data_IF_785426094699
#
_entry.id   IF_785426094699
#
_cell.length_a   1.000
_cell.length_b   1.000
_cell.length_c   1.000
_cell.angle_alpha   90.00
_cell.angle_beta   90.00
_cell.angle_gamma   90.00
#
_symmetry.space_group_name_H-M   'P 1'
#
loop_
_entity.id
_entity.type
_entity.pdbx_description
1 polymer ?
#
# COMPACT_ATOMS: atom_id res chain seq x y z
N UNK A 1 -24.42 -3.29 -14.39
CA UNK A 1 -25.22 -2.50 -13.22
C UNK A 1 -23.85 -2.89 -11.76
N UNK A 2 -23.37 -1.61 -11.18
CA UNK A 2 -22.74 -1.51 -10.18
C UNK A 2 -23.26 -1.99 -8.78
N UNK A 3 -22.27 -2.69 -8.18
CA UNK A 3 -22.09 -3.13 -6.68
C UNK A 3 -22.87 -2.23 -5.78
N UNK A 4 -23.67 -1.98 -5.09
CA UNK A 4 -23.97 -0.85 -3.93
C UNK A 4 -22.99 -0.17 -3.35
N UNK A 5 -22.01 -1.14 -2.83
CA UNK A 5 -20.46 -0.98 -2.57
C UNK A 5 -20.00 -0.26 -3.20
N UNK A 6 -19.90 -0.27 -4.09
CA UNK A 6 -18.94 0.72 -5.05
C UNK A 6 -19.46 2.40 -5.64
N UNK A 7 -20.58 2.17 -4.97
CA UNK A 7 -21.74 3.97 -5.31
C UNK A 7 -21.27 4.69 -4.43
N UNK A 8 -20.79 4.07 -3.13
CA UNK A 8 -20.72 4.97 -2.20
C UNK A 8 -19.34 5.20 -2.09
N UNK A 9 -18.32 4.83 -2.82
CA UNK A 9 -16.47 5.05 -3.27
C UNK A 9 -16.26 6.32 -3.39
N UNK A 10 -15.64 7.31 -3.21
CA UNK A 10 -15.33 8.57 -3.52
C UNK A 10 -13.98 8.97 -4.39
N UNK A 11 -13.77 9.06 -5.32
CA UNK A 11 -12.71 9.14 -6.08
C UNK A 11 -11.65 9.66 -5.53
N UNK A 12 -10.78 9.15 -5.77
CA UNK A 12 -8.88 9.27 -4.84
C UNK A 12 -8.56 10.94 -5.23
N UNK A 13 -8.84 11.51 -4.08
CA UNK A 13 -8.79 12.91 -3.58
C UNK A 13 -6.74 13.23 -4.54
N UNK A 14 -5.85 12.71 -4.77
CA UNK A 14 -4.81 13.00 -5.15
C UNK A 14 -4.64 13.02 -6.63
N UNK A 15 -5.86 11.64 -7.40
CA UNK A 15 -5.78 12.28 -8.64
C UNK A 15 -7.24 13.05 -8.89
N UNK A 16 -7.76 13.68 -7.71
CA UNK A 16 -8.56 14.90 -8.32
C UNK A 16 -7.66 16.30 -8.05
N UNK A 17 -6.84 15.73 -7.17
CA UNK A 17 -5.58 17.53 -6.91
C UNK A 17 -5.14 17.12 -8.53
N UNK A 18 -4.22 16.33 -8.94
CA UNK A 18 -3.86 16.51 -10.24
C UNK A 18 -4.29 16.52 -11.06
N UNK A 19 -5.86 16.48 -11.26
CA UNK A 19 -6.52 16.67 -12.62
C UNK A 19 -7.00 18.41 -12.34
N UNK A 20 -6.91 19.17 -11.29
CA UNK A 20 -7.50 20.13 -11.11
C UNK A 20 -5.90 21.01 -11.62
N UNK A 21 -4.46 20.71 -10.87
CA UNK A 21 -3.55 21.32 -11.05
C UNK A 21 -3.34 21.31 -12.85
N UNK A 22 -3.38 20.29 -13.26
CA UNK A 22 -3.17 20.26 -14.94
C UNK A 22 -4.17 20.98 -15.60
N UNK A 23 -5.64 21.38 -14.90
CA UNK A 23 -6.17 22.38 -16.06
C UNK A 23 -6.15 23.52 -15.64
N UNK A 24 -5.36 23.71 -14.45
CA UNK A 24 -4.65 25.33 -14.30
C UNK A 24 -3.36 25.75 -14.93
N UNK A 25 -2.81 24.68 -14.98
CA UNK A 25 -1.44 25.11 -16.09
C UNK A 25 -1.81 24.97 -17.21
N UNK A 26 -2.86 24.51 -17.97
CA UNK A 26 -3.56 24.49 -19.07
C UNK A 26 -4.03 25.78 -19.77
N UNK A 27 -4.66 26.47 -18.20
CA UNK A 27 -5.21 28.10 -18.38
C UNK A 27 -3.73 29.06 -18.05
N UNK A 28 -2.35 28.82 -18.63
CA UNK A 28 -1.17 29.37 -17.90
C UNK A 28 -1.25 29.75 -16.86
N UNK A 29 -1.52 29.08 -15.57
CA UNK A 29 -1.64 29.18 -13.99
C UNK A 29 -0.33 28.91 -13.69
N UNK A 30 0.77 29.40 -13.24
CA UNK A 30 2.27 28.65 -12.32
C UNK A 30 1.73 27.93 -11.55
N UNK A 31 1.48 26.52 -11.40
CA UNK A 31 1.15 25.35 -10.20
C UNK A 31 2.32 24.83 -9.41
N UNK A 32 2.57 25.21 -8.58
CA UNK A 32 3.18 24.03 -7.69
C UNK A 32 2.90 22.87 -7.28
N UNK A 33 2.97 21.67 -7.60
CA UNK A 33 2.60 20.38 -7.55
C UNK A 33 3.01 19.22 -6.62
N UNK A 34 2.17 19.63 -5.35
CA UNK A 34 2.60 18.61 -4.02
C UNK A 34 1.56 17.43 -4.13
N UNK A 35 0.54 17.19 -4.67
CA UNK A 35 -0.62 16.11 -4.67
C UNK A 35 0.26 14.77 -5.01
N UNK A 36 1.22 14.54 -5.71
CA UNK A 36 1.99 12.86 -5.55
C UNK A 36 3.15 12.67 -5.46
N UNK A 37 3.85 11.71 -4.74
CA UNK A 37 4.96 11.78 -4.48
C UNK A 37 5.55 10.83 -5.82
N UNK A 38 5.96 11.17 -6.38
CA UNK A 38 6.56 10.35 -7.52
C UNK A 38 8.24 11.46 -7.72
N UNK A 39 8.56 9.90 -7.57
CA UNK A 39 10.39 10.28 -7.56
C UNK A 39 10.33 11.10 -9.09
N UNK A 40 11.48 12.27 -8.83
CA UNK A 40 11.89 12.98 -10.13
C UNK A 40 13.12 12.07 -10.51
N UNK A 41 13.84 11.64 -9.89
CA UNK A 41 14.79 10.42 -10.87
C UNK A 41 14.77 9.54 -11.64
N UNK A 42 15.49 9.31 -13.00
CA UNK A 42 14.88 9.10 -14.03
C UNK A 42 15.98 7.14 -13.47
N UNK A 43 14.63 6.56 -13.70
CA UNK A 43 14.72 5.02 -13.76
C UNK A 43 16.40 4.43 -14.32
N UNK A 44 16.97 3.91 -12.96
CA UNK A 44 18.83 3.89 -13.07
C UNK A 44 18.72 2.79 -14.68
N UNK A 45 20.04 3.26 -15.16
CA UNK A 45 20.46 2.36 -16.79
C UNK A 45 20.55 1.06 -16.85
N UNK A 46 20.70 0.45 -15.62
CA UNK A 46 20.66 -0.95 -15.37
C UNK A 46 19.62 -1.77 -16.10
N UNK A 47 18.30 -0.94 -14.72
CA UNK A 47 17.39 -1.16 -14.48
C UNK A 47 16.38 -1.30 -16.33
N UNK A 48 16.87 -0.19 -16.59
CA UNK A 48 16.63 0.20 -18.34
C UNK A 48 17.11 -1.20 -19.05
N UNK A 49 18.48 -1.44 -19.21
CA UNK A 49 18.64 -2.12 -19.96
C UNK A 49 18.24 -3.74 -19.49
N UNK A 50 18.36 -3.79 -18.34
CA UNK A 50 17.52 -5.07 -18.16
C UNK A 50 16.14 -5.82 -18.81
N UNK A 51 15.15 -4.50 -18.37
CA UNK A 51 14.16 -4.47 -18.96
C UNK A 51 14.02 -4.67 -20.79
N UNK A 52 15.01 -3.95 -21.07
CA UNK A 52 15.12 -4.41 -22.84
C UNK A 52 15.59 -5.82 -23.14
N UNK A 53 16.49 -5.86 -22.47
CA UNK A 53 17.49 -7.63 -22.91
C UNK A 53 16.28 -8.23 -22.42
N UNK A 54 15.53 -8.57 -21.82
CA UNK A 54 14.41 -9.30 -20.89
C UNK A 54 12.65 -9.09 -21.48
N UNK A 55 12.47 -8.07 -22.69
CA UNK A 55 11.04 -7.41 -23.06
C UNK A 55 10.98 -9.09 -24.02
N UNK A 56 11.43 -9.98 -24.50
CA UNK A 56 10.94 -10.73 -25.17
C UNK A 56 10.91 -11.62 -24.08
N UNK A 57 10.71 -12.22 -22.67
CA UNK A 57 10.19 -13.33 -22.29
C UNK A 57 9.00 -13.00 -22.19
N UNK A 58 7.97 -14.52 -22.74
CA UNK A 58 6.63 -14.08 -22.97
C UNK A 58 6.12 -15.46 -22.22
N UNK A 59 6.99 -16.36 -20.98
CA UNK A 59 6.58 -17.60 -20.52
C UNK A 59 5.77 -17.04 -19.37
N UNK A 60 4.74 -17.46 -18.94
CA UNK A 60 3.95 -17.82 -17.10
C UNK A 60 5.22 -17.93 -16.40
N UNK A 61 5.27 -16.81 -15.65
CA UNK A 61 5.58 -17.29 -14.28
C UNK A 61 5.20 -18.37 -13.52
N UNK A 62 5.78 -18.56 -12.24
CA UNK A 62 5.01 -19.05 -10.92
C UNK A 62 3.90 -18.21 -10.50
N UNK A 63 2.97 -18.88 -9.78
CA UNK A 63 2.30 -17.81 -9.06
C UNK A 63 2.55 -17.07 -7.89
N UNK A 64 3.64 -17.53 -7.29
CA UNK A 64 4.42 -16.29 -6.41
C UNK A 64 5.49 -15.61 -6.85
N UNK A 65 5.49 -15.74 -8.17
CA UNK A 65 6.58 -14.90 -8.78
C UNK A 65 7.90 -15.49 -9.51
N UNK A 66 8.98 -14.71 -9.51
CA UNK A 66 10.18 -15.28 -10.18
C UNK A 66 10.95 -15.86 -9.29
N UNK A 67 11.52 -16.91 -9.28
CA UNK A 67 12.20 -17.61 -8.06
C UNK A 67 13.50 -16.92 -7.75
N UNK A 68 13.89 -16.44 -8.83
CA UNK A 68 15.35 -15.68 -8.71
C UNK A 68 14.90 -14.50 -8.02
N UNK A 69 13.55 -13.66 -8.45
CA UNK A 69 13.19 -12.61 -8.02
C UNK A 69 13.04 -12.78 -6.56
N UNK A 70 12.17 -13.54 -6.25
CA UNK A 70 12.27 -14.11 -4.22
C UNK A 70 12.98 -13.93 -3.63
N UNK A 71 14.20 -15.43 -4.17
CA UNK A 71 15.33 -15.32 -3.46
C UNK A 71 16.20 -13.95 -3.16
N UNK A 72 16.36 -13.15 -4.27
CA UNK A 72 16.93 -11.77 -4.13
C UNK A 72 16.15 -11.00 -2.96
N UNK A 73 15.19 -10.72 -3.08
CA UNK A 73 14.31 -10.15 -2.14
C UNK A 73 14.36 -10.36 -0.41
N UNK A 74 14.50 -11.70 -0.37
CA UNK A 74 14.46 -12.71 0.61
C UNK A 74 15.94 -12.14 1.22
N UNK A 75 16.84 -12.51 0.83
CA UNK A 75 18.46 -12.39 1.07
C UNK A 75 18.29 -10.31 1.52
N UNK A 76 18.03 -9.49 0.99
CA UNK A 76 18.27 -8.18 0.41
C UNK A 76 17.38 -7.92 1.70
N UNK A 77 16.36 -8.61 2.13
CA UNK A 77 15.36 -8.32 3.20
C UNK A 77 15.44 -8.63 4.50
N UNK A 78 16.25 -10.15 4.64
CA UNK A 78 16.97 -10.76 5.71
C UNK A 78 18.34 -9.66 6.36
N UNK A 79 19.05 -9.34 5.11
CA UNK A 79 19.99 -8.35 5.83
C UNK A 79 19.68 -7.08 6.38
N UNK A 80 18.32 -6.70 5.92
CA UNK A 80 18.28 -4.89 6.70
C UNK A 80 17.23 -5.31 7.73
N UNK A 81 16.76 -6.49 7.91
CA UNK A 81 15.73 -6.95 9.40
C UNK A 81 16.34 -7.84 10.27
N UNK A 82 17.54 -8.31 9.95
CA UNK A 82 18.32 -9.24 11.06
C UNK A 82 17.17 -10.53 11.40
N UNK A 83 16.82 -11.00 10.49
CA UNK A 83 15.60 -11.99 10.38
C UNK A 83 16.32 -12.40 8.93
N UNK A 84 15.82 -14.24 8.80
CA UNK A 84 16.40 -15.35 8.32
C UNK A 84 15.23 -15.14 7.29
N UNK A 85 14.73 -14.69 6.21
CA UNK A 85 13.85 -14.84 5.29
C UNK A 85 13.93 -15.64 4.35
N UNK A 86 13.03 -16.42 3.63
CA UNK A 86 13.23 -17.77 3.11
C UNK A 86 12.32 -17.31 1.37
N UNK A 87 12.61 -17.38 0.23
CA UNK A 87 11.94 -17.34 -1.07
C UNK A 87 10.74 -17.47 -0.68
N UNK A 88 10.08 -18.81 0.11
CA UNK A 88 8.54 -19.40 0.57
C UNK A 88 7.83 -18.52 1.12
N UNK A 89 9.02 -17.31 2.01
CA UNK A 89 8.05 -15.98 2.93
C UNK A 89 8.03 -14.86 1.90
N UNK A 90 8.05 -15.20 0.56
CA UNK A 90 7.95 -13.97 -0.61
C UNK A 90 6.85 -14.39 -1.86
N UNK A 91 6.32 -13.57 -1.79
CA UNK A 91 4.45 -13.12 -3.34
C UNK A 91 5.27 -11.97 -4.08
N UNK A 92 5.55 -11.84 -5.07
CA UNK A 92 5.69 -10.52 -6.40
C UNK A 92 4.37 -10.89 -6.80
N UNK A 93 4.04 -9.42 -6.94
CA UNK A 93 2.98 -8.98 -7.73
C UNK A 93 3.00 -7.93 -8.01
N UNK A 94 1.91 -6.97 -9.18
CA UNK A 94 1.88 -5.70 -9.96
C UNK A 94 1.94 -4.88 -8.86
N UNK A 95 3.04 -4.88 -8.17
CA UNK A 95 2.80 -3.71 -6.87
C UNK A 95 2.04 -4.41 -5.61
N UNK A 96 2.71 -3.74 -4.38
CA UNK A 96 2.20 -3.78 -3.01
C UNK A 96 0.39 -3.26 -2.76
N UNK A 97 -0.01 -2.54 -3.63
CA UNK A 97 -1.57 -2.73 -3.85
C UNK A 97 -2.45 -3.31 -4.06
N UNK A 98 -1.95 -3.93 -4.83
CA UNK A 98 -3.02 -5.03 -5.49
C UNK A 98 -2.08 -6.45 -4.57
N UNK A 99 -1.53 -6.45 -3.86
CA UNK A 99 -1.35 -7.73 -2.72
C UNK A 99 -2.10 -7.25 -1.99
N UNK A 100 -1.99 -6.26 -1.07
CA UNK A 100 -2.61 -5.49 -0.06
C UNK A 100 -3.74 -6.01 -0.31
N UNK A 101 -5.29 -6.01 -1.66
CA UNK A 101 -6.15 -5.75 -1.94
C UNK A 101 -6.65 -7.17 -1.83
N UNK A 102 -6.06 -8.29 -2.47
CA UNK A 102 -6.26 -9.39 -1.78
C UNK A 102 -5.94 -9.96 -0.68
N UNK A 103 -5.24 -9.36 0.08
CA UNK A 103 -5.23 -9.99 1.57
C UNK A 103 -6.16 -9.31 2.45
N UNK A 104 -7.03 -8.19 1.95
CA UNK A 104 -8.33 -7.69 2.24
C UNK A 104 -9.82 -8.64 2.00
N UNK A 105 -9.13 -9.25 0.80
CA UNK A 105 -10.27 -10.22 0.42
C UNK A 105 -10.81 -11.43 0.91
N UNK A 106 -9.09 -11.68 0.86
CA UNK A 106 -9.18 -13.20 1.90
C UNK A 106 -9.15 -13.10 3.14
N UNK A 107 -8.84 -12.12 3.85
CA UNK A 107 -8.90 -12.32 5.26
C UNK A 107 -10.43 -11.98 6.12
N UNK A 108 -10.49 -12.65 6.93
CA UNK A 108 -11.84 -12.86 7.53
C UNK A 108 -11.31 -12.51 8.98
N UNK A 109 -12.12 -10.92 9.05
CA UNK A 109 -12.03 -10.03 10.31
C UNK A 109 -11.80 -8.81 9.86
N UNK A 110 -11.08 -8.08 11.14
CA UNK A 110 -11.86 -6.16 11.07
C UNK A 110 -10.48 -5.85 10.82
N UNK A 111 -10.11 -5.08 10.20
CA UNK A 111 -9.28 -4.26 9.77
C UNK A 111 -8.88 -2.95 10.41
N UNK A 112 -7.75 -2.87 11.32
CA UNK A 112 -7.46 -1.60 12.08
C UNK A 112 -6.56 -1.16 11.64
N UNK A 113 -6.95 0.75 10.79
CA UNK A 113 -6.16 1.68 10.15
C UNK A 113 -6.08 2.68 11.30
N UNK A 114 -4.88 3.16 11.45
CA UNK A 114 -4.04 4.14 11.77
C UNK A 114 -4.37 5.45 10.95
N UNK A 115 -5.27 6.61 11.57
CA UNK A 115 -5.27 7.95 10.99
C UNK A 115 -4.63 9.22 11.49
N UNK A 116 -3.64 9.62 10.34
CA UNK A 116 -3.66 9.72 9.02
C UNK A 116 -3.35 8.21 8.47
N UNK A 117 -3.70 7.82 7.33
CA UNK A 117 -3.28 6.75 6.57
C UNK A 117 -3.05 6.91 5.41
N UNK A 118 -2.84 5.62 4.20
CA UNK A 118 -2.70 5.92 3.03
C UNK A 118 -4.19 5.55 2.68
N UNK A 119 -4.33 6.81 1.46
CA UNK A 119 -5.74 6.57 1.14
C UNK A 119 -6.32 5.23 0.45
N UNK A 120 -5.83 4.70 0.10
CA UNK A 120 -5.95 3.28 -0.63
C UNK A 120 -6.44 2.00 0.25
N UNK A 121 -5.82 2.53 2.07
CA UNK A 121 -6.25 1.64 2.66
C UNK A 121 -7.61 0.95 3.35
N UNK A 122 -8.28 2.19 3.23
CA UNK A 122 -9.59 2.00 4.01
C UNK A 122 -11.04 2.01 2.72
N UNK A 123 -10.80 2.57 1.62
CA UNK A 123 -11.56 2.18 0.30
C UNK A 123 -11.32 0.49 -0.44
N UNK A 124 -10.22 -0.34 -0.22
CA UNK A 124 -9.85 -1.16 -0.34
C UNK A 124 -10.32 -2.73 1.00
N UNK A 125 -10.40 -1.97 1.97
CA UNK A 125 -11.06 -2.68 3.18
C UNK A 125 -12.70 -2.55 2.92
N UNK A 126 -13.12 -1.67 2.62
CA UNK A 126 -14.29 -1.40 1.99
C UNK A 126 -15.02 -2.36 1.05
N UNK A 127 -14.19 -2.26 0.06
CA UNK A 127 -14.12 -3.36 -1.44
C UNK A 127 -14.12 -5.00 -0.84
N UNK A 128 -13.20 -5.62 0.22
CA UNK A 128 -13.54 -6.77 0.75
C UNK A 128 -14.41 -6.78 2.03
N UNK A 129 -15.55 -6.17 2.25
CA UNK A 129 -16.02 -6.05 3.39
C UNK A 129 -15.67 -6.41 4.56
N UNK A 130 -14.46 -5.81 4.95
CA UNK A 130 -13.91 -5.77 5.94
C UNK A 130 -14.77 -4.36 6.61
N UNK A 131 -14.72 -4.98 8.08
CA UNK A 131 -15.31 -3.46 8.99
C UNK A 131 -13.44 -2.88 9.38
N UNK A 132 -14.02 -1.38 9.63
CA UNK A 132 -12.29 -0.98 9.62
C UNK A 132 -12.66 -0.42 11.81
N UNK A 133 -11.50 -0.46 11.88
CA UNK A 133 -11.53 -0.25 13.04
C UNK A 133 -10.17 1.21 12.90
N UNK A 134 -11.08 2.33 13.40
CA UNK A 134 -9.75 3.77 13.28
C UNK A 134 -9.06 4.02 13.90
N UNK A 135 -8.34 3.95 14.78
CA UNK A 135 -7.26 4.72 15.76
C UNK A 135 -6.57 5.66 15.25
N UNK A 136 -7.02 6.99 15.87
CA UNK A 136 -6.96 8.58 15.69
C UNK A 136 -5.28 8.78 16.59
N UNK A 137 -4.58 8.64 15.77
CA UNK A 137 -3.12 9.06 16.00
C UNK A 137 -2.39 10.20 16.34
N UNK A 138 -1.30 10.56 17.14
CA UNK A 138 -1.07 11.60 17.79
C UNK A 138 0.43 12.05 16.94
N UNK A 139 0.52 12.90 16.58
CA UNK A 139 1.73 13.69 16.92
C UNK A 139 3.01 13.51 17.74
N UNK A 140 2.66 13.17 19.17
CA UNK A 140 3.74 13.37 20.36
C UNK A 140 3.89 11.67 19.81
N UNK A 141 2.77 10.69 19.30
CA UNK A 141 3.33 9.33 19.08
C UNK A 141 3.93 9.38 17.70
N UNK A 142 4.81 10.35 16.87
CA UNK A 142 5.15 10.49 15.73
C UNK A 142 3.89 9.78 14.48
N UNK A 143 2.39 9.71 15.01
CA UNK A 143 1.87 9.09 13.93
C UNK A 143 1.69 8.02 14.18
N UNK A 144 1.65 7.05 14.93
CA UNK A 144 1.98 5.50 14.77
C UNK A 144 1.15 5.31 16.30
N UNK A 145 0.01 4.26 16.31
CA UNK A 145 -0.56 3.98 17.28
C UNK A 145 0.47 3.20 18.32
N UNK A 146 -0.33 3.34 19.44
CA UNK A 146 0.44 2.93 20.70
C UNK A 146 -0.08 1.36 21.28
N UNK A 147 0.51 0.73 21.85
CA UNK A 147 -0.18 -0.57 22.26
C UNK A 147 -0.91 -0.65 23.05
N UNK A 148 -0.96 0.42 23.91
CA UNK A 148 -2.78 0.29 24.12
C UNK A 148 -3.80 1.17 23.45
N UNK A 149 -3.93 1.49 22.59
CA UNK A 149 -4.52 2.00 21.68
C UNK A 149 -5.01 0.71 20.85
N UNK A 150 -4.16 -0.06 20.59
CA UNK A 150 -4.14 -1.53 19.68
C UNK A 150 -5.11 -1.76 20.80
N UNK A 151 -5.01 -2.53 21.35
CA UNK A 151 -4.92 -3.13 22.69
C UNK A 151 -6.72 -3.12 23.18
N UNK A 152 -7.03 -1.93 23.12
CA UNK A 152 -8.33 -1.09 23.50
C UNK A 152 -9.37 -1.84 22.15
N UNK A 153 -8.57 -2.00 20.98
CA UNK A 153 -9.61 -2.02 19.40
C UNK A 153 -9.94 -3.22 20.09
N UNK A 154 -8.74 -4.34 20.61
CA UNK A 154 -8.88 -5.89 20.26
C UNK A 154 -9.52 -6.51 21.48
N UNK A 155 -9.49 -5.92 22.94
CA UNK A 155 -10.65 -6.14 24.01
C UNK A 155 -12.39 -5.55 23.80
N UNK A 156 -12.33 -4.74 22.64
CA UNK A 156 -13.84 -4.98 22.36
C UNK A 156 -14.52 -6.34 22.14
N UNK A 157 -13.87 -6.95 21.23
CA UNK A 157 -14.43 -8.57 21.14
C UNK A 157 -13.06 -8.78 20.62
N UNK A 158 -12.55 -10.08 21.42
CA UNK A 158 -11.80 -10.98 21.45
C UNK A 158 -11.65 -12.16 20.21
N UNK A 159 -12.63 -12.31 20.75
CA UNK A 159 -13.12 -13.52 19.09
C UNK A 159 -12.60 -13.15 17.68
N UNK A 160 -12.60 -11.64 17.35
CA UNK A 160 -12.45 -11.88 15.83
C UNK A 160 -11.14 -11.38 15.82
N UNK A 161 -10.68 -12.06 14.52
CA UNK A 161 -9.62 -12.24 13.89
C UNK A 161 -9.38 -10.43 13.59
N UNK A 162 -8.32 -9.76 13.64
CA UNK A 162 -7.51 -8.61 13.22
C UNK A 162 -6.18 -8.34 12.39
N UNK A 163 -6.88 -7.40 11.15
CA UNK A 163 -5.36 -6.69 10.63
C UNK A 163 -4.89 -6.07 11.18
N UNK A 164 -3.64 -5.33 11.30
CA UNK A 164 -3.27 -4.01 11.48
C UNK A 164 -2.39 -4.02 10.17
N UNK A 165 -2.62 -2.29 9.81
CA UNK A 165 -2.28 -1.98 8.45
C UNK A 165 -0.51 -0.67 9.25
N UNK A 166 0.46 -1.15 9.06
CA UNK A 166 1.31 -0.25 9.63
C UNK A 166 2.20 0.04 8.55
N UNK A 167 2.54 1.40 8.36
CA UNK A 167 3.78 1.86 7.42
C UNK A 167 4.55 2.55 7.50
N UNK A 168 6.12 2.69 7.33
CA UNK A 168 7.17 3.25 7.86
C UNK A 168 7.80 3.32 6.90
N UNK A 169 8.31 4.29 6.12
CA UNK A 169 7.83 5.56 6.87
C UNK A 169 6.14 6.08 6.23
N UNK A 170 5.64 6.63 7.07
CA UNK A 170 4.02 6.58 6.53
C UNK A 170 3.56 7.40 5.80
N UNK A 171 2.96 7.22 4.82
CA UNK A 171 2.22 7.84 3.88
C UNK A 171 0.91 8.35 4.35
N UNK A 172 0.37 9.65 5.12
CA UNK A 172 0.80 10.79 4.52
C UNK A 172 2.09 11.64 5.59
N UNK A 173 2.09 10.95 6.77
CA UNK A 173 3.19 11.62 7.99
C UNK A 173 4.36 11.67 7.81
N UNK A 174 4.82 10.86 6.63
CA UNK A 174 6.63 10.91 7.06
C UNK A 174 7.17 9.91 7.52
N UNK A 175 6.96 9.70 8.91
CA UNK A 175 7.60 8.92 10.18
C UNK A 175 7.36 7.21 9.83
#
# INVERSE_FOLDING_TARGET
>A
MLKNIVKGLKPSSTLKINEISRKLEDKGEKIFKFGFGQSPFQVPNDIVNALKDNAHQNKYLPMQGLNELRDAVAKYTSVKKDYNYKPENIIIGPGSKELMFLLHIIFDGEIILPAPSWVSYAPQAILGRNKIQSIQTKRENNWFPTGSEIEEVILKDKNKNYLLFLNSPNNPSGQ
#
